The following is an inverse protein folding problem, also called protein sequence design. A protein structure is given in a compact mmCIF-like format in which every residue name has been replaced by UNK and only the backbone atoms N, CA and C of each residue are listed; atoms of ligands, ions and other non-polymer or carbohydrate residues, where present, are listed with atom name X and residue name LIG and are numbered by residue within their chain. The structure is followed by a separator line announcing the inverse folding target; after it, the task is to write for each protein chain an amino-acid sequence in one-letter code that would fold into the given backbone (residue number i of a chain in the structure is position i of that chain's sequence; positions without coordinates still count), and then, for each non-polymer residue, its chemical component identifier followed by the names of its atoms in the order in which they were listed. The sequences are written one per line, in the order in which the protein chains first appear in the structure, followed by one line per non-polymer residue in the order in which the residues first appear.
data_IF_046082731303
#
_entry.id   IF_046082731303
#
_cell.length_a   1.000
_cell.length_b   1.000
_cell.length_c   1.000
_cell.angle_alpha   90.00
_cell.angle_beta   90.00
_cell.angle_gamma   90.00
#
_symmetry.space_group_name_H-M   'P 1'
#
loop_
_entity.id
_entity.type
_entity.pdbx_description
1 polymer ?
#
# COMPACT_ATOMS: atom_id res chain seq x y z
N UNK A 1 -59.45 27.35 62.99
CA UNK A 1 -59.48 27.45 61.20
C UNK A 1 -57.72 27.74 61.54
N UNK A 2 -56.83 27.06 61.23
CA UNK A 2 -55.31 27.27 60.31
C UNK A 2 -55.37 28.67 59.04
N UNK A 3 -54.71 29.12 58.91
CA UNK A 3 -53.89 30.42 58.47
C UNK A 3 -53.95 29.49 57.25
N UNK A 4 -53.80 30.62 55.67
CA UNK A 4 -53.69 30.18 54.80
C UNK A 4 -52.48 30.10 53.66
N UNK A 5 -51.49 30.05 54.62
CA UNK A 5 -49.82 30.43 53.77
C UNK A 5 -48.75 29.50 54.01
N UNK A 6 -49.77 28.23 53.85
CA UNK A 6 -48.18 27.29 53.90
C UNK A 6 -48.05 26.73 52.62
N UNK A 7 -48.16 27.38 51.57
CA UNK A 7 -47.86 27.48 50.15
C UNK A 7 -45.91 28.13 50.19
N UNK A 8 -44.84 27.28 51.07
CA UNK A 8 -43.61 27.29 50.54
C UNK A 8 -43.22 26.94 49.75
N UNK A 9 -42.77 27.48 47.97
CA UNK A 9 -42.38 27.12 47.02
C UNK A 9 -41.20 25.89 47.59
N UNK A 10 -41.35 25.22 47.48
CA UNK A 10 -40.11 23.79 47.43
C UNK A 10 -39.46 24.19 46.23
N UNK A 11 -38.44 25.01 46.18
CA UNK A 11 -37.62 25.31 45.04
C UNK A 11 -36.53 23.98 45.21
N UNK A 12 -37.26 23.55 43.67
CA UNK A 12 -36.13 21.99 43.73
C UNK A 12 -35.24 23.23 43.05
N UNK A 13 -34.28 22.80 44.13
CA UNK A 13 -33.01 22.75 43.59
C UNK A 13 -32.65 22.14 42.60
N UNK A 14 -32.65 22.46 40.97
CA UNK A 14 -32.05 21.81 39.79
C UNK A 14 -31.01 21.94 40.26
N UNK A 15 -29.65 20.74 39.92
CA UNK A 15 -28.80 20.55 40.02
C UNK A 15 -28.02 20.91 39.12
N UNK A 16 -27.23 21.78 39.30
CA UNK A 16 -26.27 22.40 37.87
C UNK A 16 -26.01 20.90 36.83
N UNK A 17 -26.60 21.54 35.33
CA UNK A 17 -26.18 20.06 34.73
C UNK A 17 -24.72 19.75 34.81
N UNK A 18 -24.14 18.53 35.12
CA UNK A 18 -22.55 17.93 35.56
C UNK A 18 -21.90 18.29 34.86
N UNK A 19 -22.19 18.98 33.35
CA UNK A 19 -21.10 20.13 32.49
C UNK A 19 -20.05 20.61 33.48
N UNK A 20 -20.79 21.39 34.07
CA UNK A 20 -19.79 22.56 35.15
C UNK A 20 -18.99 22.00 36.27
N UNK A 21 -18.96 20.55 36.79
CA UNK A 21 -17.99 19.96 37.72
C UNK A 21 -16.56 20.13 37.03
N UNK A 22 -15.34 20.76 37.86
CA UNK A 22 -14.17 21.33 37.37
C UNK A 22 -13.43 19.87 37.56
N UNK A 23 -13.79 18.67 38.16
CA UNK A 23 -12.89 17.06 38.23
C UNK A 23 -14.09 16.89 37.40
N UNK A 24 -15.39 17.02 36.78
CA UNK A 24 -15.31 15.77 34.96
C UNK A 24 -14.78 16.60 34.42
N UNK A 25 -14.45 17.87 34.00
CA UNK A 25 -13.94 18.48 33.04
C UNK A 25 -12.54 18.12 32.87
N UNK A 26 -11.65 18.08 33.68
CA UNK A 26 -10.22 17.99 34.02
C UNK A 26 -10.24 16.50 33.71
N UNK A 27 -11.24 15.27 34.05
CA UNK A 27 -11.01 13.90 33.56
C UNK A 27 -11.07 14.06 32.46
N UNK A 28 -12.87 14.52 31.62
CA UNK A 28 -12.66 14.46 29.88
C UNK A 28 -11.64 14.92 28.91
N UNK A 29 -11.10 15.91 29.90
CA UNK A 29 -9.65 16.92 29.19
C UNK A 29 -8.55 15.71 29.10
N UNK A 30 -8.45 14.60 30.18
CA UNK A 30 -7.29 13.81 30.23
C UNK A 30 -7.62 12.66 29.47
N UNK A 31 -9.24 11.96 29.57
CA UNK A 31 -9.50 11.39 28.52
C UNK A 31 -9.21 11.31 26.72
N UNK A 32 -9.68 12.45 26.61
CA UNK A 32 -9.81 13.38 25.11
C UNK A 32 -7.64 13.31 24.90
N UNK A 33 -6.93 13.71 25.95
CA UNK A 33 -5.49 13.50 25.68
C UNK A 33 -4.81 12.39 25.24
N UNK A 34 -5.52 11.68 26.30
CA UNK A 34 -5.41 9.97 25.94
C UNK A 34 -5.54 9.39 24.58
N UNK A 35 -6.73 9.83 24.16
CA UNK A 35 -6.80 9.35 22.44
C UNK A 35 -6.79 9.92 21.72
N UNK A 36 -6.04 11.14 21.68
CA UNK A 36 -5.48 11.52 20.95
C UNK A 36 -4.11 11.08 20.74
N UNK A 37 -3.09 10.82 21.91
CA UNK A 37 -1.73 10.53 21.56
C UNK A 37 -2.31 9.40 21.50
N UNK A 38 -3.08 8.02 22.26
CA UNK A 38 -3.04 6.79 21.33
C UNK A 38 -3.29 6.58 19.96
N UNK A 39 -4.03 7.17 19.52
CA UNK A 39 -4.46 7.38 17.39
C UNK A 39 -2.82 7.87 17.27
N UNK A 40 -2.26 8.73 17.50
CA UNK A 40 -1.07 9.52 17.44
C UNK A 40 0.07 8.41 17.14
N UNK A 41 -0.24 7.43 18.23
CA UNK A 41 0.87 6.20 18.23
C UNK A 41 0.79 5.31 17.10
N UNK A 42 -0.68 5.15 17.11
CA UNK A 42 -1.13 4.23 16.17
C UNK A 42 -0.59 4.67 14.31
N UNK A 43 -1.31 5.66 14.31
CA UNK A 43 -0.98 6.35 12.84
C UNK A 43 0.45 6.66 12.75
N UNK A 44 1.23 6.80 13.84
CA UNK A 44 2.79 6.95 13.64
C UNK A 44 3.55 5.53 13.51
N UNK A 45 3.22 4.66 14.19
CA UNK A 45 4.02 3.19 14.11
C UNK A 45 4.03 1.84 13.46
N UNK A 46 2.12 1.68 13.62
CA UNK A 46 1.60 0.50 13.14
C UNK A 46 0.83 0.68 11.71
N UNK A 47 0.53 2.03 11.79
CA UNK A 47 0.00 2.29 10.14
C UNK A 47 -1.60 2.95 10.33
N UNK A 48 -1.74 3.56 8.82
CA UNK A 48 -2.99 4.47 8.74
C UNK A 48 -3.60 4.26 7.40
N UNK A 49 -4.00 5.18 6.65
CA UNK A 49 -4.79 5.44 5.52
C UNK A 49 -4.30 6.75 5.02
N UNK A 50 -4.01 6.12 3.43
CA UNK A 50 -3.68 7.07 2.49
C UNK A 50 -4.22 7.06 1.24
N UNK A 51 -4.09 8.61 0.45
CA UNK A 51 -4.68 8.46 -0.83
C UNK A 51 -3.56 7.64 -1.89
N UNK A 52 -3.94 7.45 -3.02
CA UNK A 52 -2.57 6.91 -3.99
C UNK A 52 -3.11 7.68 -5.42
N UNK A 53 -2.34 7.99 -6.08
CA UNK A 53 -2.16 8.67 -7.45
C UNK A 53 -1.64 7.57 -8.55
N UNK A 54 -1.80 7.28 -10.00
CA UNK A 54 -1.69 6.95 -11.41
C UNK A 54 -2.15 5.55 -11.21
N UNK A 55 -2.08 5.16 -12.51
CA UNK A 55 -2.41 3.91 -13.05
C UNK A 55 -0.99 2.80 -12.79
N UNK A 56 -0.27 2.71 -12.09
CA UNK A 56 1.10 1.79 -12.73
C UNK A 56 0.77 0.21 -11.59
N UNK A 57 -0.45 0.05 -10.56
CA UNK A 57 -0.86 -0.92 -10.12
C UNK A 57 -2.21 -1.24 -10.45
N UNK A 58 -3.02 -0.94 -11.74
CA UNK A 58 -4.31 -1.12 -12.29
C UNK A 58 -3.82 -2.52 -12.58
N UNK A 59 -4.75 -3.67 -12.81
CA UNK A 59 -6.35 -3.59 -11.65
C UNK A 59 -6.18 -3.66 -9.74
N UNK A 60 -5.24 -4.22 -9.90
CA UNK A 60 -4.77 -4.10 -7.51
C UNK A 60 -5.53 -2.99 -7.40
N UNK A 61 -5.16 -1.58 -7.66
CA UNK A 61 -5.07 -0.43 -7.47
C UNK A 61 -5.72 0.43 -8.15
N UNK A 62 -7.55 0.32 -8.27
CA UNK A 62 -8.31 0.79 -9.19
C UNK A 62 -7.50 2.47 -9.32
N UNK A 63 -7.45 2.94 -10.75
CA UNK A 63 -7.87 4.57 -11.46
C UNK A 63 -9.11 4.37 -11.54
N UNK A 64 -9.51 5.64 -10.82
CA UNK A 64 -10.57 6.84 -11.37
C UNK A 64 -10.27 8.02 -12.02
N UNK A 65 -10.79 8.74 -13.21
CA UNK A 65 -10.25 10.02 -13.37
C UNK A 65 -11.21 11.08 -12.34
N UNK A 66 -11.05 11.30 -11.17
CA UNK A 66 -12.26 12.33 -10.42
C UNK A 66 -12.07 11.82 -9.08
N UNK A 67 -11.57 10.52 -8.80
CA UNK A 67 -11.17 10.67 -6.98
C UNK A 67 -9.93 9.33 -7.20
N UNK A 68 -9.38 9.95 -5.85
CA UNK A 68 -7.67 9.09 -5.54
C UNK A 68 -8.18 8.06 -4.57
N UNK A 69 -7.83 6.79 -5.13
CA UNK A 69 -8.36 5.25 -4.15
C UNK A 69 -7.49 6.00 -3.16
N UNK A 70 -8.05 5.45 -2.02
CA UNK A 70 -7.63 5.01 -0.23
C UNK A 70 -7.33 3.85 0.14
N UNK A 71 -5.99 3.61 0.48
CA UNK A 71 -5.36 2.82 1.04
C UNK A 71 -5.35 2.44 2.38
N UNK A 72 -5.13 1.42 3.31
CA UNK A 72 -5.00 1.14 4.55
C UNK A 72 -3.33 0.28 4.43
N UNK A 73 -2.55 1.20 4.96
CA UNK A 73 -1.24 0.50 5.21
C UNK A 73 -0.70 0.30 6.32
N UNK A 74 -0.34 -0.44 6.54
CA UNK A 74 0.87 -0.82 8.05
C UNK A 74 2.42 -0.19 8.07
N UNK A 75 3.04 0.23 8.75
CA UNK A 75 3.91 0.89 8.91
C UNK A 75 4.82 0.06 9.58
N UNK A 76 4.69 -1.22 10.64
CA UNK A 76 5.28 -2.24 10.68
C UNK A 76 6.22 -2.98 10.23
N UNK A 77 5.75 -2.88 8.99
CA UNK A 77 6.97 -3.50 7.54
C UNK A 77 7.86 -2.74 6.95
N UNK A 78 7.76 -1.36 7.83
CA UNK A 78 9.03 -0.27 7.53
C UNK A 78 10.28 -1.49 7.37
N UNK A 79 10.81 -0.84 6.31
CA UNK A 79 12.52 -1.31 6.00
C UNK A 79 12.78 -2.87 5.88
N UNK A 80 11.95 -2.92 5.17
CA UNK A 80 11.59 -4.72 4.36
C UNK A 80 11.42 -5.25 5.65
N UNK A 81 10.89 -5.01 6.69
CA UNK A 81 10.77 -6.32 7.95
C UNK A 81 8.99 -7.22 7.49
N UNK A 82 9.58 -8.44 7.17
CA UNK A 82 8.59 -9.35 7.48
C UNK A 82 7.81 -8.92 5.79
N UNK A 83 8.56 -8.50 5.17
CA UNK A 83 8.02 -8.15 3.58
C UNK A 83 8.01 -9.72 2.76
N UNK A 84 7.50 -9.98 1.53
CA UNK A 84 7.29 -11.47 1.34
C UNK A 84 6.87 -11.17 -0.16
N UNK A 85 7.35 -11.83 -1.15
CA UNK A 85 7.37 -11.57 -2.63
C UNK A 85 5.45 -11.99 -2.68
N UNK A 86 5.07 -10.92 -3.71
CA UNK A 86 3.96 -10.53 -3.80
C UNK A 86 2.79 -9.87 -2.91
N UNK A 87 4.00 -9.20 -2.03
CA UNK A 87 3.04 -8.16 -1.32
C UNK A 87 3.47 -6.66 -1.91
N UNK A 88 2.61 -5.87 -2.04
CA UNK A 88 2.11 -4.54 -1.95
C UNK A 88 2.66 -3.43 -1.33
N UNK A 89 3.87 -2.54 -1.65
CA UNK A 89 4.57 -1.75 -0.78
C UNK A 89 4.94 -0.58 -1.09
N UNK A 90 4.52 0.43 -0.67
CA UNK A 90 5.11 1.69 -0.44
C UNK A 90 6.13 1.79 0.22
N UNK A 91 7.29 3.14 -1.19
CA UNK A 91 8.48 3.16 -0.77
C UNK A 91 9.01 4.70 -1.61
N UNK A 92 9.68 5.44 -1.23
CA UNK A 92 10.63 6.64 -1.01
C UNK A 92 11.29 5.88 -2.44
N UNK A 93 10.36 7.07 -3.44
CA UNK A 93 11.98 6.77 -4.71
C UNK A 93 13.04 6.97 -4.62
N UNK A 94 13.63 6.45 -5.55
CA UNK A 94 15.23 6.04 -4.91
C UNK A 94 15.74 7.39 -6.08
N UNK A 95 15.15 7.83 -7.04
CA UNK A 95 15.61 9.04 -7.99
C UNK A 95 15.13 10.45 -7.66
N UNK A 96 13.97 10.38 -6.83
CA UNK A 96 13.06 11.27 -6.62
C UNK A 96 12.69 11.22 -5.08
N UNK A 97 13.42 11.43 -4.29
CA UNK A 97 13.04 11.23 -2.37
C UNK A 97 11.89 11.91 -2.33
N UNK A 98 11.23 13.16 -2.86
CA UNK A 98 10.28 13.67 -2.49
C UNK A 98 9.09 12.90 -2.87
N UNK A 99 9.00 12.25 -3.86
CA UNK A 99 7.62 10.96 -4.25
C UNK A 99 7.97 9.93 -3.26
N UNK A 100 6.49 9.43 -3.03
CA UNK A 100 5.97 8.57 -2.86
C UNK A 100 5.62 7.19 -3.51
N UNK A 101 6.03 6.27 -3.92
CA UNK A 101 5.53 4.95 -4.89
C UNK A 101 5.26 3.94 -4.42
N UNK A 102 3.99 3.13 -4.98
CA UNK A 102 3.77 2.26 -4.75
C UNK A 102 3.60 1.58 -5.76
N UNK A 103 4.63 -0.12 -5.34
CA UNK A 103 4.55 -1.03 -6.41
C UNK A 103 4.65 -2.58 -5.68
N UNK A 104 4.23 -3.45 -6.44
CA UNK A 104 4.50 -5.11 -5.62
C UNK A 104 5.90 -5.39 -5.70
N UNK A 105 6.26 -6.34 -4.66
CA UNK A 105 7.83 -7.26 -4.59
C UNK A 105 7.55 -8.19 -5.24
N UNK A 106 8.49 -8.49 -6.20
CA UNK A 106 8.40 -9.59 -7.08
C UNK A 106 9.68 -10.57 -6.77
N UNK A 107 10.41 -9.88 -6.22
CA UNK A 107 11.66 -10.62 -6.33
C UNK A 107 12.61 -10.13 -4.31
N UNK A 108 12.85 -10.81 -3.86
CA UNK A 108 13.68 -10.33 -2.36
C UNK A 108 15.28 -11.26 -2.77
N UNK A 109 15.67 -10.81 -1.50
CA UNK A 109 17.61 -11.05 -1.81
C UNK A 109 17.39 -12.28 -1.97
N UNK A 110 18.72 -12.47 -3.27
CA UNK A 110 19.34 -13.80 -3.60
C UNK A 110 17.79 -14.45 -4.72
N UNK A 111 16.85 -13.86 -4.63
CA UNK A 111 15.90 -14.37 -5.42
C UNK A 111 16.30 -13.80 -7.21
N UNK A 112 16.15 -14.75 -8.35
CA UNK A 112 16.10 -14.59 -9.88
C UNK A 112 14.65 -14.13 -10.10
N UNK A 113 14.90 -13.04 -11.00
CA UNK A 113 13.47 -12.11 -11.41
C UNK A 113 14.08 -12.30 -13.25
N UNK A 114 13.25 -12.89 -13.39
CA UNK A 114 12.99 -12.63 -15.29
C UNK A 114 12.10 -10.74 -15.55
N UNK A 115 12.92 -10.67 -16.53
CA UNK A 115 12.98 -8.68 -16.52
C UNK A 115 12.23 -8.80 -18.06
N UNK A 116 10.81 -8.60 -17.95
CA UNK A 116 9.89 -8.55 -19.12
C UNK A 116 9.80 -7.19 -19.46
N UNK A 117 10.55 -6.57 -20.65
CA UNK A 117 9.70 -4.74 -20.77
C UNK A 117 9.17 -4.79 -21.93
N UNK A 118 7.80 -4.72 -21.70
CA UNK A 118 6.67 -4.79 -22.98
C UNK A 118 7.35 -3.22 -23.81
N UNK A 119 7.25 -3.58 -25.19
CA UNK A 119 7.10 -1.96 -25.74
C UNK A 119 8.41 -1.86 -26.27
N UNK A 120 9.46 -2.04 -25.68
CA UNK A 120 10.69 -1.25 -25.65
C UNK A 120 11.10 -2.30 -27.26
N UNK A 121 10.50 -1.78 -28.46
CA UNK A 121 11.57 -1.97 -29.66
C UNK A 121 12.52 -1.05 -29.18
N UNK A 122 14.17 -1.78 -28.87
CA UNK A 122 15.47 -1.61 -29.58
C UNK A 122 15.43 -0.82 -30.92
N UNK A 123 15.61 0.63 -31.05
CA UNK A 123 15.87 1.01 -32.36
C UNK A 123 17.10 0.45 -32.64
N UNK A 124 17.60 -0.44 -32.50
CA UNK A 124 18.63 -1.23 -33.33
C UNK A 124 18.69 -2.39 -33.86
N UNK A 125 17.31 -2.93 -33.35
CA UNK A 125 17.60 -4.40 -34.20
C UNK A 125 17.15 -3.80 -35.35
N UNK A 126 18.08 -3.82 -36.44
CA UNK A 126 18.00 -3.52 -37.97
C UNK A 126 17.72 -4.95 -38.41
N UNK A 127 16.99 -5.82 -38.17
CA UNK A 127 16.09 -7.31 -38.09
C UNK A 127 14.76 -6.96 -38.56
N UNK A 128 14.54 -6.11 -39.76
CA UNK A 128 13.32 -6.04 -40.50
C UNK A 128 13.51 -7.27 -41.16
N UNK A 129 13.59 -8.17 -40.90
CA UNK A 129 13.38 -10.08 -41.37
C UNK A 129 11.68 -9.71 -41.77
N UNK A 130 11.21 -9.51 -43.67
CA UNK A 130 10.20 -9.08 -43.68
C UNK A 130 9.23 -10.30 -43.40
N UNK A 131 9.46 -11.41 -42.16
CA UNK A 131 7.94 -11.78 -41.38
C UNK A 131 7.74 -11.65 -40.10
N UNK A 132 7.08 -10.43 -39.77
CA UNK A 132 6.22 -10.07 -38.66
C UNK A 132 6.86 -10.83 -37.44
N UNK A 133 8.12 -10.88 -37.42
CA UNK A 133 8.42 -11.49 -36.10
C UNK A 133 8.12 -10.75 -35.15
N UNK A 134 7.15 -11.05 -34.26
CA UNK A 134 6.97 -10.15 -32.93
C UNK A 134 8.81 -9.85 -32.06
N UNK A 135 8.41 -8.52 -31.60
CA UNK A 135 9.60 -7.98 -31.44
C UNK A 135 10.39 -9.26 -30.13
N UNK A 136 11.90 -9.26 -30.30
CA UNK A 136 12.43 -10.26 -29.32
C UNK A 136 12.28 -9.77 -28.06
N UNK A 137 11.62 -10.17 -27.10
CA UNK A 137 11.35 -9.73 -25.93
C UNK A 137 12.19 -10.55 -24.93
N UNK A 138 13.59 -9.46 -25.00
CA UNK A 138 14.69 -9.76 -24.24
C UNK A 138 14.51 -10.26 -23.21
N UNK A 139 14.31 -11.47 -22.37
CA UNK A 139 14.28 -11.66 -21.72
C UNK A 139 15.79 -11.71 -20.47
N UNK A 140 15.46 -10.53 -19.73
CA UNK A 140 17.25 -10.76 -18.79
C UNK A 140 16.25 -11.11 -17.60
N UNK A 141 17.90 -12.13 -16.66
CA UNK A 141 17.29 -12.67 -15.42
C UNK A 141 18.42 -12.01 -14.72
N UNK A 142 17.91 -11.32 -13.38
CA UNK A 142 18.71 -10.47 -12.76
C UNK A 142 18.29 -10.71 -11.40
N UNK A 143 19.98 -11.36 -10.50
CA UNK A 143 19.62 -11.68 -8.97
C UNK A 143 19.88 -10.84 -8.10
N UNK A 144 18.52 -10.55 -7.83
CA UNK A 144 18.40 -9.52 -6.05
C UNK A 144 19.57 -9.55 -5.11
N UNK A 145 20.10 -8.45 -5.40
CA UNK A 145 21.08 -8.45 -4.29
C UNK A 145 20.72 -8.29 -2.57
N UNK A 146 21.85 -9.15 -1.84
CA UNK A 146 21.66 -8.54 -0.56
C UNK A 146 20.91 -7.24 0.24
N UNK A 147 19.90 -6.98 0.54
CA UNK A 147 19.33 -5.87 1.21
C UNK A 147 18.61 -5.15 0.53
N UNK A 148 18.31 -5.68 -0.67
CA UNK A 148 17.54 -5.02 -1.59
C UNK A 148 16.00 -6.19 -2.02
N UNK A 149 15.01 -5.96 -2.81
CA UNK A 149 14.06 -6.07 -3.26
C UNK A 149 13.64 -5.56 -4.75
N UNK A 150 13.21 -6.60 -5.74
CA UNK A 150 12.82 -6.47 -6.92
C UNK A 150 11.20 -6.17 -6.97
N UNK A 151 10.68 -4.60 -7.20
CA UNK A 151 9.98 -4.38 -6.94
C UNK A 151 8.61 -3.77 -8.49
N UNK A 152 7.85 -4.16 -8.73
CA UNK A 152 6.95 -4.16 -10.26
C UNK A 152 5.76 -3.35 -10.04
N UNK A 153 5.16 -2.53 -11.19
CA UNK A 153 4.02 -2.07 -10.99
C UNK A 153 3.49 -3.55 -11.77
N UNK A 154 1.85 -3.61 -11.34
CA UNK A 154 1.05 -4.44 -12.06
C UNK A 154 -0.06 -4.38 -13.11
N UNK A 155 0.60 -2.99 -13.85
CA UNK A 155 0.35 -2.47 -15.53
C UNK A 155 1.48 -2.10 -15.58
N UNK A 156 2.28 -3.22 -16.40
CA UNK A 156 3.92 -2.73 -16.80
C UNK A 156 4.14 -1.75 -17.68
N UNK A 157 3.25 -1.67 -18.89
CA UNK A 157 3.44 -0.62 -19.46
C UNK A 157 3.17 0.58 -19.06
N UNK A 158 2.34 1.08 -17.51
CA UNK A 158 2.60 2.42 -17.18
C UNK A 158 3.18 2.22 -15.68
N UNK A 159 4.39 1.84 -15.71
CA UNK A 159 5.02 1.78 -14.47
C UNK A 159 6.20 2.17 -14.46
N UNK A 160 6.81 2.92 -14.00
CA UNK A 160 8.60 3.63 -13.66
C UNK A 160 8.71 2.48 -12.01
N UNK A 161 9.50 1.62 -12.51
CA UNK A 161 9.91 0.47 -11.32
C UNK A 161 11.25 0.06 -11.63
N UNK A 162 11.71 -1.13 -10.86
CA UNK A 162 12.64 -1.99 -10.96
C UNK A 162 13.31 -2.00 -12.10
N UNK A 163 12.48 -2.14 -13.07
CA UNK A 163 12.87 -2.44 -14.83
C UNK A 163 14.09 -0.87 -15.04
N UNK A 164 13.91 0.42 -14.46
CA UNK A 164 14.03 1.37 -15.17
C UNK A 164 15.26 1.52 -14.03
N UNK A 165 15.21 1.32 -12.53
CA UNK A 165 15.73 2.29 -11.67
C UNK A 165 16.76 0.96 -11.10
N UNK A 166 16.78 -0.35 -11.39
CA UNK A 166 17.34 -1.31 -10.94
C UNK A 166 16.65 -1.63 -9.14
N UNK A 167 17.17 -2.95 -8.72
CA UNK A 167 16.69 -3.60 -6.95
C UNK A 167 16.66 -1.91 -6.10
N UNK A 168 15.32 -2.19 -5.48
CA UNK A 168 15.51 -1.53 -4.63
C UNK A 168 15.73 -1.70 -3.07
N UNK A 169 16.90 -0.63 -2.54
CA UNK A 169 16.96 -1.03 -1.11
C UNK A 169 15.94 -0.95 0.06
N UNK A 170 15.91 -1.99 0.68
CA UNK A 170 14.45 -2.88 1.85
C UNK A 170 14.65 -1.50 2.59
N UNK A 171 15.68 -0.52 3.00
CA UNK A 171 15.60 0.60 3.49
C UNK A 171 14.86 1.92 3.18
N UNK A 172 14.52 1.81 1.78
CA UNK A 172 13.66 2.69 1.43
C UNK A 172 12.63 2.46 1.48
N UNK A 173 12.04 1.19 1.99
CA UNK A 173 10.55 0.54 1.74
C UNK A 173 9.69 1.57 3.32
N UNK A 174 8.74 1.53 3.22
CA UNK A 174 7.52 2.56 4.09
C UNK A 174 6.77 1.95 5.15
N UNK A 175 5.62 1.11 4.41
CA UNK A 175 5.11 0.06 4.56
C UNK A 175 4.36 -0.87 3.88
N UNK A 176 3.59 -1.28 4.27
CA UNK A 176 3.34 -2.42 3.34
C UNK A 176 1.38 -2.22 3.19
N UNK A 177 0.80 -2.17 1.79
CA UNK A 177 -0.79 -2.02 1.29
C UNK A 177 -1.19 -3.18 1.94
N UNK A 178 -2.29 -2.99 2.77
CA UNK A 178 -3.27 -3.90 3.21
C UNK A 178 -4.43 -4.13 2.36
N UNK A 179 -5.14 -3.18 2.27
CA UNK A 179 -6.36 -2.87 1.18
C UNK A 179 -6.53 -1.49 0.87
N UNK A 180 -7.16 -1.80 -0.69
CA UNK A 180 -8.33 -0.81 -1.01
C UNK A 180 -9.67 -0.27 -0.27
N UNK A 181 -9.78 0.62 0.12
CA UNK A 181 -11.04 1.14 1.17
C UNK A 181 -11.85 1.92 0.26
N UNK A 182 -11.46 2.61 -0.80
CA UNK A 182 -12.09 3.60 -1.69
C UNK A 182 -11.97 3.99 -2.98
N UNK A 183 -12.58 3.41 -3.85
CA UNK A 183 -14.25 3.86 -4.15
C UNK A 183 -14.07 2.41 -3.41
N UNK A 184 -15.80 2.44 -2.96
CA UNK A 184 -16.18 1.41 -1.94
C UNK A 184 -16.49 0.36 -2.77
N UNK A 185 -17.02 0.26 -4.29
CA UNK A 185 -17.54 -0.13 -4.86
C UNK A 185 -16.16 -1.08 -5.63
N UNK A 186 -14.70 -0.72 -5.22
CA UNK A 186 -13.72 -1.30 -5.41
C UNK A 186 -13.06 -1.65 -3.81
N UNK A 187 -13.70 -1.84 -3.11
CA UNK A 187 -12.92 -1.49 -1.86
C UNK A 187 -13.04 -3.33 -1.28
N UNK A 188 -11.39 -3.70 -1.41
CA UNK A 188 -10.41 -5.15 -1.65
C UNK A 188 -9.27 -5.18 -0.49
N UNK A 189 -9.55 -6.83 0.18
CA UNK A 189 -8.02 -7.24 0.62
C UNK A 189 -6.72 -7.05 -0.57
N UNK A 190 -5.59 -6.18 -0.18
CA UNK A 190 -4.67 -6.03 -1.06
C UNK A 190 -3.72 -7.58 -0.43
N UNK A 191 -3.81 -8.87 -0.72
CA UNK A 191 -3.32 -9.82 -0.35
C UNK A 191 -1.58 -10.13 -1.10
N UNK A 192 -0.92 -10.86 -0.77
CA UNK A 192 0.39 -11.30 -1.21
C UNK A 192 0.14 -12.38 -1.71
N UNK A 193 -1.12 -12.74 -2.42
CA UNK A 193 -1.38 -13.92 -3.33
C UNK A 193 -0.36 -13.23 -4.45
N UNK A 194 0.63 -13.47 -4.92
CA UNK A 194 0.75 -13.96 -6.45
C UNK A 194 0.10 -14.91 -6.74
N UNK A 195 -0.85 -15.02 -7.72
CA UNK A 195 -1.47 -16.26 -8.25
C UNK A 195 -0.09 -16.73 -8.93
N UNK A 196 0.47 -17.85 -8.43
CA UNK A 196 1.30 -18.29 -9.29
C UNK A 196 0.07 -18.99 -10.21
N UNK A 197 0.05 -18.56 -11.50
CA UNK A 197 -0.84 -19.40 -12.08
C UNK A 197 0.46 -21.04 -12.51
N UNK A 198 0.44 -21.81 -11.96
CA UNK A 198 0.61 -23.10 -12.13
C UNK A 198 0.65 -22.86 -13.07
N UNK A 199 1.38 -23.15 -14.33
CA UNK A 199 1.93 -23.68 -15.04
C UNK A 199 0.60 -25.01 -15.34
N UNK A 200 -0.29 -25.34 -15.51
CA UNK A 200 -1.04 -26.47 -15.72
C UNK A 200 0.06 -27.65 -16.45
N UNK A 201 0.68 -28.18 -15.70
CA UNK A 201 1.27 -29.33 -16.17
C UNK A 201 1.08 -29.86 -17.34
N UNK A 202 1.43 -29.33 -18.51
CA UNK A 202 1.67 -30.06 -19.60
C UNK A 202 3.81 -30.06 -19.40
N UNK A 203 3.68 -31.27 -18.85
CA UNK A 203 5.25 -31.93 -18.98
C UNK A 203 5.45 -31.78 -20.39
N UNK A 204 6.23 -30.52 -20.89
CA UNK A 204 6.79 -30.44 -22.29
C UNK A 204 8.58 -30.87 -21.59
N UNK A 205 8.52 -31.99 -21.71
CA UNK A 205 10.12 -33.42 -22.83
C UNK A 205 10.84 -32.08 -23.64
N UNK A 206 11.50 -31.17 -22.56
CA UNK A 206 12.73 -30.17 -23.33
C UNK A 206 13.87 -31.57 -23.27
N UNK A 207 13.40 -32.66 -23.76
CA UNK A 207 14.43 -33.31 -24.39
C UNK A 207 15.52 -32.29 -25.50
N UNK A 208 16.36 -32.00 -25.25
CA UNK A 208 17.44 -31.34 -26.28
C UNK A 208 18.08 -32.72 -26.44
N UNK A 209 17.76 -33.27 -27.46
CA UNK A 209 18.78 -34.45 -28.18
C UNK A 209 19.88 -34.14 -28.54
N UNK A 210 21.37 -34.63 -28.39
CA UNK A 210 22.11 -34.24 -28.50
C UNK A 210 23.05 -34.03 -30.06
#
# INVERSE_FOLDING_TARGET
MPPPWSFIHRFHRQSAPAILNPKTWTQNTILVGKFFFVGHIVFTYIGGVGSTSGISMVPTIPHSFGSHPWIVYSTLHRRGRGIQVGDVVTFTHPLFPQDSSCKRVVGMPGDFVSVVTPGRTDADVDAVDGEGKWASVREEVVRVPEGHCWVQGDNLEWSRDSRLFGPLPLGLVRSKVLAVILPFSEAKWVGSKVDVVEAQGGERDWVVKP
#
